data_IF_211291890030
#
_entry.id   IF_211291890030
#
_cell.length_a   1.000
_cell.length_b   1.000
_cell.length_c   1.000
_cell.angle_alpha   90.00
_cell.angle_beta   90.00
_cell.angle_gamma   90.00
#
_symmetry.space_group_name_H-M   'P 1'
#
loop_
_entity.id
_entity.type
_entity.pdbx_description
1 polymer ?
#
# COMPACT_ATOMS: atom_id res chain seq x y z
N UNK A 1 35.89 53.73 -38.71
CA UNK A 1 34.92 54.20 -39.80
C UNK A 1 35.91 54.15 -41.02
N UNK A 2 35.00 54.38 -42.55
CA UNK A 2 33.75 54.98 -42.14
C UNK A 2 32.29 53.84 -42.77
N UNK A 3 31.13 54.70 -42.82
CA UNK A 3 30.26 54.33 -43.51
C UNK A 3 29.29 52.95 -43.54
N UNK A 4 28.17 52.13 -42.87
CA UNK A 4 27.31 52.78 -43.07
C UNK A 4 26.37 53.02 -44.69
N UNK A 5 25.37 52.36 -44.71
CA UNK A 5 24.54 52.39 -45.60
C UNK A 5 23.17 51.78 -45.21
N UNK A 6 21.98 51.95 -45.33
CA UNK A 6 21.05 51.67 -45.08
C UNK A 6 19.58 51.84 -45.85
N UNK A 7 18.75 50.87 -46.10
CA UNK A 7 17.42 50.94 -46.50
C UNK A 7 16.70 49.89 -46.10
N UNK A 8 15.49 49.70 -45.47
CA UNK A 8 14.35 50.53 -44.85
C UNK A 8 13.55 50.72 -46.71
N UNK A 9 12.48 49.52 -46.35
CA UNK A 9 10.70 49.99 -46.65
C UNK A 9 10.45 48.14 -46.07
N UNK A 10 9.53 48.02 -45.18
CA UNK A 10 8.16 48.36 -45.31
C UNK A 10 6.96 47.77 -46.61
N UNK A 11 5.52 47.54 -45.89
CA UNK A 11 4.49 46.96 -46.09
C UNK A 11 4.70 45.81 -46.56
N UNK A 12 3.72 44.23 -45.64
CA UNK A 12 2.15 44.55 -45.44
C UNK A 12 1.27 43.66 -45.97
N UNK A 13 0.54 42.95 -45.60
CA UNK A 13 -0.60 42.55 -46.49
C UNK A 13 -0.14 40.73 -46.18
N UNK A 14 -1.36 40.43 -44.74
CA UNK A 14 -2.13 39.17 -45.09
C UNK A 14 -3.19 39.30 -45.64
N UNK A 15 -3.95 38.09 -46.51
CA UNK A 15 -4.15 36.88 -45.65
C UNK A 15 -4.26 35.19 -46.52
N UNK A 16 -4.39 34.29 -46.06
CA UNK A 16 -5.44 33.12 -46.55
C UNK A 16 -4.80 32.28 -46.92
N UNK A 17 -5.08 31.47 -46.20
CA UNK A 17 -5.66 29.22 -46.02
C UNK A 17 -5.16 28.68 -47.77
N UNK A 18 -4.58 27.60 -47.60
CA UNK A 18 -4.50 26.45 -48.33
C UNK A 18 -3.82 25.25 -47.89
N UNK A 19 -3.93 24.34 -48.03
CA UNK A 19 -3.06 23.05 -48.19
C UNK A 19 -1.98 22.23 -49.09
N UNK A 20 -1.36 21.95 -49.46
CA UNK A 20 -0.71 20.27 -50.33
C UNK A 20 -0.92 19.39 -49.40
N UNK A 21 -2.04 18.56 -49.73
CA UNK A 21 -1.65 17.90 -51.21
C UNK A 21 -0.51 16.81 -51.12
N UNK A 22 -1.48 15.04 -50.94
CA UNK A 22 -1.00 14.21 -51.48
C UNK A 22 -0.62 13.91 -52.97
N UNK A 23 0.79 13.52 -53.29
CA UNK A 23 1.01 12.77 -54.85
C UNK A 23 2.84 12.55 -54.50
N UNK A 24 3.15 11.33 -54.77
CA UNK A 24 2.41 10.55 -55.99
C UNK A 24 3.24 8.57 -56.06
N UNK A 25 2.95 7.84 -56.00
CA UNK A 25 2.18 6.27 -56.28
C UNK A 25 3.50 6.35 -57.11
N UNK A 26 4.24 5.37 -57.10
CA UNK A 26 4.97 3.90 -57.90
C UNK A 26 4.10 2.66 -57.36
N UNK A 27 3.97 1.84 -58.61
CA UNK A 27 3.21 0.39 -58.39
C UNK A 27 3.36 -0.66 -59.17
N UNK A 28 3.30 -2.02 -58.90
CA UNK A 28 2.87 -3.28 -59.37
C UNK A 28 4.15 -4.01 -59.55
N UNK A 29 4.23 -5.44 -59.77
CA UNK A 29 3.74 -6.68 -59.48
C UNK A 29 4.31 -7.58 -58.95
N UNK A 30 3.72 -8.85 -58.68
CA UNK A 30 3.38 -9.72 -57.80
C UNK A 30 3.87 -10.88 -57.75
N UNK A 31 3.50 -12.14 -56.78
CA UNK A 31 3.36 -13.34 -56.47
C UNK A 31 2.92 -14.57 -57.32
N UNK A 32 3.91 -15.83 -57.70
CA UNK A 32 3.13 -16.68 -56.99
C UNK A 32 3.78 -17.88 -56.07
N UNK A 33 3.93 -19.26 -55.61
CA UNK A 33 2.92 -20.41 -55.37
C UNK A 33 2.72 -21.47 -56.70
N UNK A 34 2.50 -22.17 -56.44
CA UNK A 34 2.30 -23.25 -54.68
C UNK A 34 2.87 -24.80 -55.30
N UNK A 35 2.88 -26.13 -54.56
CA UNK A 35 2.50 -26.91 -53.74
C UNK A 35 3.36 -28.09 -53.37
N UNK A 36 3.73 -28.78 -52.40
CA UNK A 36 3.34 -30.22 -52.38
C UNK A 36 3.64 -30.62 -51.12
N UNK A 37 2.72 -31.82 -50.23
CA UNK A 37 2.95 -32.77 -49.54
C UNK A 37 2.24 -34.06 -50.22
N UNK A 38 2.72 -35.38 -49.12
CA UNK A 38 3.33 -35.97 -48.20
C UNK A 38 4.22 -36.68 -48.34
N UNK A 39 4.23 -37.93 -47.42
CA UNK A 39 4.46 -39.05 -47.05
C UNK A 39 5.26 -39.62 -45.93
N UNK A 40 4.58 -40.63 -45.60
CA UNK A 40 5.22 -41.84 -44.47
C UNK A 40 4.88 -43.37 -45.12
N UNK A 41 6.01 -44.14 -44.98
CA UNK A 41 5.97 -44.82 -44.01
C UNK A 41 7.19 -46.17 -43.25
N UNK A 42 7.29 -46.22 -41.97
CA UNK A 42 7.76 -47.70 -41.81
C UNK A 42 8.73 -48.32 -42.11
N UNK A 43 9.74 -48.61 -40.80
CA UNK A 43 10.59 -50.11 -40.17
C UNK A 43 11.47 -50.04 -39.55
N UNK A 44 10.98 -50.89 -38.66
CA UNK A 44 12.61 -51.26 -37.89
C UNK A 44 13.63 -52.25 -38.43
N UNK A 45 14.27 -53.00 -38.12
CA UNK A 45 15.18 -52.98 -36.85
C UNK A 45 16.23 -52.07 -36.89
N UNK A 46 17.55 -52.75 -36.35
CA UNK A 46 17.73 -53.93 -34.75
C UNK A 46 18.86 -53.88 -34.04
N UNK A 47 19.49 -54.49 -33.13
CA UNK A 47 20.26 -54.25 -32.08
C UNK A 47 21.51 -55.44 -32.17
N UNK A 48 22.37 -55.61 -31.82
CA UNK A 48 23.02 -55.80 -31.09
C UNK A 48 24.25 -55.14 -30.18
N UNK A 49 25.36 -55.59 -28.90
CA UNK A 49 24.72 -56.15 -27.50
C UNK A 49 25.83 -55.75 -26.71
N UNK A 50 24.90 -55.52 -25.43
CA UNK A 50 24.77 -55.99 -24.11
C UNK A 50 25.98 -56.60 -23.31
N UNK A 51 26.27 -55.81 -22.02
CA UNK A 51 26.30 -56.65 -21.15
C UNK A 51 27.10 -55.53 -20.40
N UNK A 52 26.91 -55.61 -18.79
CA UNK A 52 26.37 -56.71 -17.76
C UNK A 52 26.09 -55.69 -16.34
N UNK A 53 25.28 -55.80 -15.25
CA UNK A 53 24.20 -56.76 -14.97
C UNK A 53 23.77 -55.65 -13.78
N UNK A 54 22.16 -55.16 -14.01
CA UNK A 54 21.14 -55.92 -13.20
C UNK A 54 21.60 -57.12 -11.66
N UNK A 55 20.54 -57.16 -11.03
CA UNK A 55 19.46 -56.62 -10.56
C UNK A 55 18.46 -57.04 -9.30
N UNK A 56 17.21 -56.72 -9.24
CA UNK A 56 16.54 -57.03 -7.69
C UNK A 56 16.38 -56.00 -7.03
N UNK A 57 15.00 -55.13 -6.77
CA UNK A 57 13.63 -55.69 -7.16
C UNK A 57 12.86 -56.22 -5.87
N UNK A 58 11.84 -55.64 -5.90
CA UNK A 58 10.42 -55.67 -4.60
C UNK A 58 10.72 -55.68 -3.62
N UNK A 59 9.73 -55.46 -2.50
CA UNK A 59 8.20 -55.14 -2.73
C UNK A 59 7.53 -55.03 -1.29
N UNK A 60 6.43 -53.69 -1.80
CA UNK A 60 5.16 -53.92 -0.74
C UNK A 60 5.49 -53.95 0.89
N UNK A 61 4.56 -52.94 1.16
CA UNK A 61 3.49 -53.17 2.49
C UNK A 61 4.08 -53.67 4.44
N UNK A 62 3.99 -52.24 5.02
CA UNK A 62 3.10 -52.03 6.83
C UNK A 62 3.30 -52.98 7.71
N UNK A 63 3.10 -52.63 8.59
CA UNK A 63 2.98 -52.43 10.18
C UNK A 63 4.08 -52.97 11.15
N UNK A 64 4.22 -51.80 11.94
CA UNK A 64 4.04 -51.71 13.47
C UNK A 64 5.37 -52.46 14.71
N UNK A 65 5.24 -51.48 15.65
CA UNK A 65 5.94 -51.59 17.00
C UNK A 65 7.62 -51.65 16.87
N UNK A 66 8.08 -51.87 17.76
CA UNK A 66 7.99 -50.79 19.10
C UNK A 66 9.31 -50.57 19.79
N UNK A 67 9.42 -49.51 20.63
CA UNK A 67 10.75 -49.19 21.61
C UNK A 67 12.08 -49.37 21.05
N UNK A 68 13.08 -48.64 21.38
CA UNK A 68 13.39 -48.33 22.79
C UNK A 68 13.78 -46.77 22.64
N UNK A 69 14.43 -46.08 23.81
CA UNK A 69 14.92 -44.58 23.98
C UNK A 69 16.30 -44.91 23.89
N UNK A 70 17.35 -43.93 23.75
CA UNK A 70 17.22 -42.74 25.23
C UNK A 70 17.82 -41.33 24.39
N UNK A 71 17.20 -40.15 24.71
CA UNK A 71 17.10 -39.28 25.14
C UNK A 71 18.77 -38.42 24.32
N UNK A 72 18.74 -37.28 23.53
CA UNK A 72 19.52 -36.15 23.65
C UNK A 72 18.92 -34.89 24.20
N UNK A 73 18.84 -33.65 25.10
CA UNK A 73 17.95 -32.62 25.22
C UNK A 73 18.23 -31.66 24.77
N UNK A 74 16.92 -30.78 24.53
CA UNK A 74 17.37 -29.34 24.45
C UNK A 74 17.48 -28.18 23.90
N UNK A 75 16.72 -27.79 22.30
CA UNK A 75 16.58 -26.31 21.74
C UNK A 75 15.14 -26.35 21.95
N UNK A 76 14.86 -24.69 22.86
CA UNK A 76 13.60 -24.23 23.23
C UNK A 76 12.69 -24.07 21.37
N UNK A 77 11.74 -24.45 21.64
CA UNK A 77 11.34 -23.85 20.20
C UNK A 77 10.26 -23.00 20.78
N UNK A 78 10.47 -21.57 20.58
CA UNK A 78 9.58 -20.64 20.43
C UNK A 78 8.39 -20.34 19.56
N UNK A 79 7.33 -21.61 20.31
CA UNK A 79 5.80 -21.33 19.66
C UNK A 79 5.00 -20.81 18.35
N UNK A 80 4.39 -21.86 17.39
CA UNK A 80 3.43 -22.00 17.26
C UNK A 80 2.07 -20.59 16.82
N UNK A 81 3.33 -20.12 15.13
CA UNK A 81 2.89 -18.74 14.96
C UNK A 81 1.27 -19.21 14.19
N UNK A 82 0.34 -19.61 14.99
CA UNK A 82 -0.89 -19.95 13.95
C UNK A 82 -2.20 -19.88 14.68
N UNK A 83 -2.43 -18.73 15.85
CA UNK A 83 -3.78 -18.43 16.12
C UNK A 83 -4.61 -17.65 14.73
N UNK A 84 -6.23 -18.56 14.64
CA UNK A 84 -6.74 -18.38 14.00
C UNK A 84 -8.10 -17.36 14.46
N UNK A 85 -8.16 -17.13 15.65
CA UNK A 85 -9.08 -16.29 16.27
C UNK A 85 -9.79 -15.44 14.97
N UNK A 86 -10.51 -15.06 14.96
CA UNK A 86 -11.64 -13.84 14.37
C UNK A 86 -11.21 -12.84 14.95
N UNK A 87 -11.22 -11.99 14.49
CA UNK A 87 -10.94 -10.37 15.32
C UNK A 87 -12.47 -9.64 15.06
N UNK A 88 -12.63 -9.44 15.98
CA UNK A 88 -13.86 -8.42 15.96
C UNK A 88 -13.85 -7.37 14.79
N UNK A 89 -15.22 -6.81 14.41
CA UNK A 89 -14.91 -5.67 14.29
C UNK A 89 -14.55 -4.69 14.42
N UNK A 90 -13.97 -3.32 13.99
CA UNK A 90 -13.30 -2.31 14.70
C UNK A 90 -13.61 -0.84 13.51
N UNK A 91 -14.79 -0.31 14.37
CA UNK A 91 -15.15 0.80 14.37
C UNK A 91 -14.95 2.06 14.99
N UNK A 92 -15.17 3.40 14.69
CA UNK A 92 -14.76 4.80 14.81
C UNK A 92 -14.86 4.83 16.57
N UNK A 93 -14.05 5.08 17.16
CA UNK A 93 -13.97 4.99 18.45
C UNK A 93 -12.96 3.78 19.26
N UNK A 94 -12.70 2.62 18.75
CA UNK A 94 -12.14 1.55 19.44
C UNK A 94 -10.89 1.84 18.63
N UNK A 95 -10.11 0.44 19.62
CA UNK A 95 -8.36 0.76 19.94
C UNK A 95 -8.39 -0.75 18.67
N UNK A 96 -6.95 -0.50 18.18
CA UNK A 96 -6.04 -1.67 17.58
C UNK A 96 -6.35 -2.70 18.64
N UNK A 97 -6.43 -4.19 18.18
CA UNK A 97 -6.15 -4.76 18.98
C UNK A 97 -4.48 -5.41 18.29
N UNK A 98 -4.14 -6.08 19.57
CA UNK A 98 -3.01 -6.70 19.21
C UNK A 98 -2.64 -7.89 18.29
N UNK A 99 -2.22 -7.91 17.48
CA UNK A 99 -2.12 -8.86 15.78
C UNK A 99 -1.27 -8.93 15.16
N UNK A 100 -0.31 -9.78 15.23
CA UNK A 100 0.93 -9.72 14.46
C UNK A 100 0.66 -10.42 12.38
N UNK A 101 1.21 -9.15 12.05
CA UNK A 101 1.21 -9.79 10.49
C UNK A 101 2.98 -9.77 9.95
N UNK A 102 2.98 -10.19 8.81
CA UNK A 102 4.16 -9.82 8.27
C UNK A 102 4.35 -8.71 7.30
N UNK A 103 5.38 -8.19 7.15
CA UNK A 103 5.99 -7.03 6.25
C UNK A 103 6.46 -7.38 5.21
N UNK A 104 6.71 -6.43 3.97
CA UNK A 104 7.31 -6.98 2.76
C UNK A 104 8.45 -7.89 2.49
N UNK A 105 9.57 -7.55 4.08
CA UNK A 105 10.81 -8.37 4.44
C UNK A 105 10.53 -9.42 5.47
N UNK A 106 9.38 -10.27 5.53
CA UNK A 106 8.48 -11.43 6.03
C UNK A 106 9.17 -11.27 7.59
N UNK A 107 9.51 -10.01 8.15
CA UNK A 107 9.43 -9.86 9.93
C UNK A 107 8.34 -9.43 10.31
N UNK A 108 8.37 -9.71 11.81
CA UNK A 108 6.89 -9.65 12.38
C UNK A 108 6.44 -8.77 12.70
N UNK A 109 5.38 -8.46 12.28
CA UNK A 109 5.01 -7.00 13.10
C UNK A 109 3.82 -7.09 13.82
N UNK A 110 3.67 -6.35 15.05
CA UNK A 110 2.48 -6.28 15.69
C UNK A 110 1.59 -4.88 15.20
N UNK A 111 0.39 -4.95 14.87
CA UNK A 111 -0.20 -3.47 14.44
C UNK A 111 -0.31 -2.79 15.63
N UNK A 112 -0.79 -2.87 16.85
CA UNK A 112 -0.52 -2.17 18.05
C UNK A 112 -0.03 -1.73 18.66
N UNK A 113 1.81 -1.92 18.58
CA UNK A 113 2.39 -1.33 18.77
C UNK A 113 3.26 -0.16 17.93
N UNK A 114 2.96 -0.49 16.25
CA UNK A 114 2.59 0.75 15.51
C UNK A 114 2.44 2.00 15.77
N UNK A 115 1.00 1.99 17.23
CA UNK A 115 0.99 3.29 17.15
C UNK A 115 1.03 4.00 18.79
N UNK A 116 2.05 3.01 19.43
CA UNK A 116 2.90 3.48 20.34
C UNK A 116 3.13 4.95 20.83
N UNK A 117 4.22 4.88 19.78
CA UNK A 117 4.86 6.34 19.66
C UNK A 117 4.35 7.54 19.19
N UNK A 118 3.51 7.03 17.34
CA UNK A 118 2.79 7.69 16.20
C UNK A 118 1.47 7.59 16.23
N UNK A 119 0.87 8.28 15.92
CA UNK A 119 0.08 8.00 14.52
C UNK A 119 0.01 6.63 13.64
N UNK A 120 -1.03 6.11 12.97
CA UNK A 120 -1.10 5.00 11.79
C UNK A 120 -1.80 5.55 11.11
N UNK A 121 -1.82 5.94 9.60
CA UNK A 121 -2.47 5.70 8.72
C UNK A 121 -2.33 4.78 7.80
N UNK A 122 -3.40 4.00 7.65
CA UNK A 122 -3.54 2.47 7.54
C UNK A 122 -4.17 2.51 6.15
N UNK A 123 -4.11 2.57 4.78
CA UNK A 123 -4.66 2.23 3.45
C UNK A 123 -4.74 0.95 3.30
N UNK A 124 -6.01 0.15 2.87
CA UNK A 124 -5.99 -0.93 2.16
C UNK A 124 -6.24 -0.77 0.83
N UNK A 125 -5.36 -1.92 -0.40
CA UNK A 125 -5.17 -2.47 -1.53
C UNK A 125 -6.37 -3.62 -1.87
N UNK A 126 -6.76 -3.89 -2.91
CA UNK A 126 -7.29 -4.92 -3.00
C UNK A 126 -6.56 -6.04 -3.50
N UNK A 127 -5.49 -5.60 -4.20
CA UNK A 127 -4.58 -5.96 -5.01
C UNK A 127 -3.10 -5.33 -5.03
N UNK A 128 -1.85 -5.86 -5.02
CA UNK A 128 -0.44 -4.95 -5.52
C UNK A 128 -0.47 -4.77 -6.85
N UNK A 129 0.56 -4.07 -6.83
CA UNK A 129 0.85 -3.76 -8.52
C UNK A 129 -0.17 -3.57 -9.60
N UNK A 130 -1.39 -3.18 -9.55
CA UNK A 130 -2.28 -3.29 -9.95
C UNK A 130 -2.81 -1.80 -10.06
N UNK A 131 -2.94 -1.42 -11.48
CA UNK A 131 -3.16 0.37 -11.69
C UNK A 131 -3.52 1.19 -10.98
N UNK A 132 -4.89 0.77 -10.68
CA UNK A 132 -5.36 1.64 -9.06
C UNK A 132 -4.77 1.87 -8.22
N UNK A 133 -4.64 0.38 -7.81
CA UNK A 133 -3.70 0.20 -6.46
C UNK A 133 -2.32 1.14 -6.16
N UNK A 134 -1.55 0.78 -7.70
CA UNK A 134 -0.35 2.06 -7.72
C UNK A 134 -0.72 3.20 -7.91
N UNK A 135 -1.94 3.94 -8.44
CA UNK A 135 -2.29 5.15 -8.04
C UNK A 135 -2.56 5.71 -6.64
N UNK A 136 -2.99 5.10 -5.61
CA UNK A 136 -3.00 5.27 -4.47
C UNK A 136 -1.71 4.98 -3.80
N UNK A 137 -0.98 3.96 -3.80
CA UNK A 137 0.48 3.84 -3.05
C UNK A 137 1.17 4.61 -3.53
N UNK A 138 1.81 5.05 -5.15
CA UNK A 138 2.28 6.46 -5.59
C UNK A 138 1.69 7.68 -5.19
N UNK A 139 0.34 7.91 -4.77
CA UNK A 139 0.02 9.41 -4.03
C UNK A 139 0.16 9.09 -2.73
N UNK A 140 0.13 8.07 -1.52
CA UNK A 140 0.63 8.45 -0.66
C UNK A 140 2.18 8.51 -0.11
N UNK A 141 2.92 8.05 -1.66
CA UNK A 141 4.47 8.19 -1.01
C UNK A 141 4.72 9.38 -1.58
N UNK A 142 3.91 10.37 -2.64
CA UNK A 142 4.64 11.71 -3.24
C UNK A 142 3.92 12.58 -2.23
N UNK A 143 2.87 12.49 -1.05
CA UNK A 143 2.58 13.14 0.37
C UNK A 143 3.28 12.68 1.62
N UNK A 144 4.26 11.94 1.41
CA UNK A 144 4.75 10.91 2.48
C UNK A 144 5.10 11.98 3.68
N UNK A 145 5.92 12.57 3.45
CA UNK A 145 6.57 13.83 4.03
C UNK A 145 5.53 14.50 5.28
N UNK A 146 4.50 14.85 4.40
CA UNK A 146 3.37 15.60 4.81
C UNK A 146 3.14 14.94 6.24
N UNK A 147 2.75 13.54 6.22
CA UNK A 147 2.12 12.56 7.08
C UNK A 147 3.33 12.44 8.10
N UNK A 148 4.71 12.49 8.23
CA UNK A 148 5.51 12.21 8.72
C UNK A 148 6.28 13.38 9.73
N UNK A 149 5.78 14.35 8.96
CA UNK A 149 5.76 15.72 9.67
C UNK A 149 5.05 15.85 10.75
N UNK A 150 3.76 15.36 10.93
CA UNK A 150 2.59 15.56 11.59
C UNK A 150 2.55 14.78 12.71
N UNK A 151 3.59 13.40 12.46
CA UNK A 151 3.62 12.52 13.68
C UNK A 151 3.29 11.25 13.24
N UNK A 152 2.45 11.12 12.05
CA UNK A 152 2.11 10.13 11.97
C UNK A 152 2.59 9.19 11.03
N UNK A 153 2.67 7.94 10.67
CA UNK A 153 3.18 6.57 10.20
C UNK A 153 2.06 6.19 9.16
N UNK A 154 2.91 5.82 7.54
CA UNK A 154 1.98 5.34 6.92
C UNK A 154 2.23 3.66 6.57
N UNK A 155 1.35 3.29 6.50
CA UNK A 155 1.40 1.37 6.27
C UNK A 155 0.08 1.24 5.28
N UNK A 156 0.56 0.56 4.09
CA UNK A 156 -0.19 -0.53 3.35
C UNK A 156 -0.79 -1.94 3.94
N UNK A 157 -2.00 -2.13 3.67
CA UNK A 157 -2.41 -3.60 3.82
C UNK A 157 -3.01 -3.91 2.52
N UNK A 158 -2.60 -5.48 2.38
CA UNK A 158 -3.12 -6.07 1.59
C UNK A 158 -2.99 -7.70 1.93
N UNK A 159 -3.87 -8.03 1.27
CA UNK A 159 -3.87 -9.84 1.36
C UNK A 159 -2.86 -10.08 0.31
N UNK A 160 -1.53 -9.71 -0.49
CA UNK A 160 -1.00 -10.44 -1.10
C UNK A 160 0.37 -11.02 -0.09
N UNK A 161 1.20 -12.04 -0.24
CA UNK A 161 2.08 -11.92 0.08
C UNK A 161 3.25 -10.97 0.44
N UNK A 162 4.27 -11.36 1.47
CA UNK A 162 5.35 -10.83 1.40
C UNK A 162 6.02 -10.20 0.24
N UNK A 163 6.77 -11.31 -0.52
CA UNK A 163 7.33 -11.63 -1.62
C UNK A 163 6.73 -10.73 -3.19
N UNK A 164 5.30 -11.05 -2.93
CA UNK A 164 4.75 -9.74 -3.88
C UNK A 164 4.81 -8.07 -3.48
N UNK A 165 4.76 -8.18 -2.28
CA UNK A 165 5.20 -6.57 -1.76
C UNK A 165 6.07 -6.25 -2.03
N UNK A 166 7.44 -6.94 -1.16
CA UNK A 166 8.80 -6.10 -1.42
C UNK A 166 8.98 -5.79 -3.53
N UNK A 167 8.39 -6.39 -4.12
CA UNK A 167 8.93 -6.67 -5.62
C UNK A 167 7.64 -5.22 -5.90
N UNK A 168 6.82 -4.65 -5.34
CA UNK A 168 6.03 -3.83 -5.90
C UNK A 168 6.45 -2.68 -5.18
N UNK A 169 6.95 -2.72 -3.81
CA UNK A 169 7.88 -1.81 -3.05
C UNK A 169 8.92 -1.34 -4.01
N UNK A 170 9.28 -2.34 -4.22
CA UNK A 170 10.74 -1.68 -4.90
C UNK A 170 10.53 -1.03 -6.31
N UNK A 171 9.56 -1.53 -6.76
CA UNK A 171 9.38 -1.68 -8.57
C UNK A 171 8.38 0.08 -8.34
N UNK A 172 8.02 0.18 -7.05
CA UNK A 172 7.40 1.96 -6.87
C UNK A 172 8.47 2.90 -6.55
N UNK A 173 9.22 2.76 -6.00
CA UNK A 173 9.87 3.30 -4.98
C UNK A 173 9.00 3.70 -3.65
N UNK A 174 8.09 2.98 -2.78
CA UNK A 174 7.23 3.50 -1.94
C UNK A 174 8.25 3.65 -0.60
N UNK A 175 7.92 4.57 -0.20
CA UNK A 175 8.97 4.48 0.83
C UNK A 175 8.81 4.42 2.88
N UNK A 176 7.47 3.81 2.41
CA UNK A 176 6.80 3.12 3.49
C UNK A 176 7.11 1.60 3.54
N UNK A 177 6.76 1.04 5.06
CA UNK A 177 6.14 -0.75 4.86
C UNK A 177 5.36 -0.58 4.16
N UNK A 178 5.07 -2.13 3.84
CA UNK A 178 3.57 -2.95 3.59
C UNK A 178 3.26 -3.91 4.57
N UNK A 179 2.43 -4.38 4.65
CA UNK A 179 1.88 -5.23 5.60
C UNK A 179 1.03 -6.59 4.84
N UNK A 180 1.31 -7.84 4.55
CA UNK A 180 0.85 -8.80 4.22
C UNK A 180 -0.10 -9.76 5.47
N UNK A 181 -1.41 -9.82 4.89
CA UNK A 181 -2.69 -10.02 6.08
C UNK A 181 -3.27 -11.48 4.62
N UNK A 182 -2.60 -12.37 4.64
CA UNK A 182 -3.34 -13.24 3.46
C UNK A 182 -4.44 -14.16 3.94
N UNK A 183 -5.07 -14.44 4.74
CA UNK A 183 -6.07 -14.84 5.94
C UNK A 183 -7.18 -13.75 6.01
N UNK A 184 -6.54 -12.40 5.81
CA UNK A 184 -7.58 -11.57 5.56
C UNK A 184 -8.34 -11.26 6.99
N UNK A 185 -7.50 -11.31 8.07
CA UNK A 185 -8.22 -11.47 9.55
C UNK A 185 -8.43 -9.90 9.84
N UNK A 186 -7.55 -9.32 9.81
CA UNK A 186 -7.22 -7.76 10.02
C UNK A 186 -8.24 -6.90 8.56
N UNK A 187 -7.95 -7.42 7.64
CA UNK A 187 -8.69 -7.03 6.69
C UNK A 187 -10.46 -7.03 6.69
N UNK A 188 -10.84 -8.29 7.15
CA UNK A 188 -12.18 -8.60 7.73
C UNK A 188 -12.58 -7.57 8.86
N UNK A 189 -11.42 -7.01 9.69
CA UNK A 189 -12.17 -6.89 11.37
C UNK A 189 -12.20 -5.05 10.59
N UNK A 190 -11.24 -4.41 10.05
CA UNK A 190 -11.22 -2.83 9.48
C UNK A 190 -12.47 -2.49 8.29
N UNK A 191 -12.53 -3.31 7.67
CA UNK A 191 -14.21 -3.67 6.64
C UNK A 191 -15.08 -3.98 6.53
N UNK A 192 -15.65 -4.91 7.81
CA UNK A 192 -17.06 -4.82 7.91
C UNK A 192 -16.99 -6.41 7.44
N UNK A 193 -16.07 -7.25 7.11
CA UNK A 193 -16.33 -8.54 6.63
C UNK A 193 -15.95 -8.89 4.76
N UNK A 194 -16.60 -9.66 4.57
CA UNK A 194 -16.72 -9.89 2.65
C UNK A 194 -15.28 -10.93 2.44
N UNK A 195 -15.85 -11.38 0.96
CA UNK A 195 -14.96 -12.25 0.13
C UNK A 195 -13.85 -11.28 -0.59
N UNK A 196 -13.97 -10.20 -1.09
CA UNK A 196 -12.88 -9.09 -1.64
C UNK A 196 -12.43 -7.99 -0.42
N UNK A 197 -11.26 -7.65 -0.47
CA UNK A 197 -10.56 -6.40 0.51
C UNK A 197 -11.22 -5.35 -0.83
N UNK A 198 -11.96 -4.63 0.13
CA UNK A 198 -12.26 -3.29 -0.43
C UNK A 198 -11.07 -1.86 -0.45
N UNK A 199 -11.15 -1.05 -1.60
CA UNK A 199 -10.31 -0.29 -1.48
C UNK A 199 -10.25 1.29 -0.26
N UNK A 200 -9.73 1.05 0.81
CA UNK A 200 -10.04 1.80 1.92
C UNK A 200 -8.82 2.43 2.83
N UNK A 201 -9.26 3.36 3.49
CA UNK A 201 -7.94 3.58 4.37
C UNK A 201 -8.86 4.36 5.73
N UNK A 202 -7.59 4.28 6.57
CA UNK A 202 -8.25 4.18 7.99
C UNK A 202 -6.96 5.11 8.91
N UNK A 203 -7.63 5.73 10.23
CA UNK A 203 -6.88 6.90 10.62
C UNK A 203 -6.93 6.77 12.00
N UNK A 204 -5.21 6.49 12.67
CA UNK A 204 -5.64 5.39 14.50
C UNK A 204 -4.60 6.85 14.92
N UNK A 205 -5.19 7.26 15.81
CA UNK A 205 -4.33 7.97 17.15
C UNK A 205 -3.23 7.42 17.61
N UNK A 206 -2.02 8.22 18.22
CA UNK A 206 -1.33 7.80 19.04
C UNK A 206 -2.37 6.98 20.17
N UNK A 207 -2.02 5.78 20.67
CA UNK A 207 -2.71 4.82 21.34
C UNK A 207 -3.85 3.81 20.60
N UNK A 208 -3.62 4.10 19.40
CA UNK A 208 -4.24 2.87 18.35
C UNK A 208 -5.87 2.99 18.40
N UNK A 209 -6.29 4.29 19.18
CA UNK A 209 -7.78 4.82 18.36
C UNK A 209 -8.14 5.04 17.71
N UNK A 210 -9.15 4.57 16.73
CA UNK A 210 -9.75 4.79 15.12
C UNK A 210 -10.51 5.99 15.42
N UNK A 211 -9.93 6.87 14.20
CA UNK A 211 -10.65 8.27 14.14
C UNK A 211 -11.25 8.32 12.80
N UNK A 212 -11.01 7.80 12.17
CA UNK A 212 -11.13 7.63 10.43
C UNK A 212 -11.18 6.58 9.67
N UNK A 213 -12.43 6.43 9.17
CA UNK A 213 -13.08 4.83 8.16
C UNK A 213 -13.91 5.38 6.97
N UNK A 214 -12.64 5.61 6.30
CA UNK A 214 -13.18 6.08 4.45
C UNK A 214 -13.18 4.17 3.66
N UNK A 215 -14.27 3.45 3.76
CA UNK A 215 -14.32 2.26 3.52
C UNK A 215 -15.63 2.51 2.14
N UNK A 216 -15.38 2.37 1.29
CA UNK A 216 -14.81 2.36 0.51
C UNK A 216 -14.00 3.45 -0.24
N UNK A 217 -13.24 3.64 -0.88
CA UNK A 217 -12.58 5.21 -1.29
C UNK A 217 -11.97 5.29 -2.59
N UNK A 218 -11.91 6.42 -3.23
CA UNK A 218 -11.33 6.62 -4.64
C UNK A 218 -9.89 6.10 -4.52
N UNK A 219 -8.96 6.09 -5.69
CA UNK A 219 -7.53 5.71 -5.52
C UNK A 219 -6.47 7.24 -5.48
N UNK A 220 -7.49 7.68 -6.15
CA UNK A 220 -6.70 9.12 -5.92
C UNK A 220 -6.64 10.63 -4.93
N UNK A 221 -7.95 10.10 -4.26
CA UNK A 221 -8.46 11.12 -3.02
C UNK A 221 -8.24 10.32 -1.95
N UNK A 222 -7.88 9.08 -2.03
CA UNK A 222 -7.21 8.77 -0.49
C UNK A 222 -6.40 9.34 0.11
N UNK A 223 -5.06 9.50 -0.91
CA UNK A 223 -4.03 10.35 0.26
C UNK A 223 -4.27 11.58 0.71
N UNK A 224 -5.24 12.45 -0.03
CA UNK A 224 -5.48 13.66 0.30
C UNK A 224 -6.68 14.25 1.24
N UNK A 225 -7.69 12.97 1.03
CA UNK A 225 -8.22 12.92 2.12
C UNK A 225 -7.84 12.35 3.78
N UNK A 226 -7.35 11.55 3.64
CA UNK A 226 -6.19 11.03 4.93
C UNK A 226 -5.27 12.28 5.32
N UNK A 227 -4.51 13.14 4.87
CA UNK A 227 -4.42 14.25 4.83
C UNK A 227 -4.99 15.60 5.64
N UNK A 228 -5.44 15.64 4.55
CA UNK A 228 -6.64 16.71 5.28
C UNK A 228 -7.34 16.42 6.46
N UNK A 229 -7.58 15.26 6.92
CA UNK A 229 -8.36 15.12 8.27
C UNK A 229 -7.25 14.88 9.75
N UNK A 230 -6.52 14.60 8.80
CA UNK A 230 -4.86 14.59 10.21
C UNK A 230 -4.68 16.07 10.19
N UNK A 231 -4.19 17.10 9.09
CA UNK A 231 -4.69 18.58 9.28
C UNK A 231 -5.67 19.28 10.22
N UNK A 232 -6.78 18.86 10.06
CA UNK A 232 -7.57 19.10 11.19
C UNK A 232 -7.47 18.40 12.56
N UNK A 233 -7.63 17.48 12.88
CA UNK A 233 -7.18 16.81 14.32
C UNK A 233 -5.97 17.98 14.71
N UNK A 234 -4.61 17.75 14.30
CA UNK A 234 -3.89 18.91 15.16
C UNK A 234 -4.32 20.32 15.09
N UNK A 235 -4.94 20.76 14.57
CA UNK A 235 -5.75 22.20 14.21
C UNK A 235 -6.52 22.27 15.35
N UNK A 236 -7.49 21.18 15.92
CA UNK A 236 -8.37 21.22 16.70
C UNK A 236 -7.77 20.35 18.41
N UNK A 237 -6.50 19.90 18.16
CA UNK A 237 -5.39 19.73 19.33
C UNK A 237 -4.97 21.09 19.70
N UNK A 238 -4.62 21.76 18.74
CA UNK A 238 -4.13 22.99 19.14
C UNK A 238 -5.53 24.09 19.39
N UNK A 239 -6.76 24.32 19.27
CA UNK A 239 -7.61 25.27 19.54
C UNK A 239 -7.99 24.72 21.32
N UNK A 240 -7.52 23.76 21.38
CA UNK A 240 -7.98 23.10 23.16
C UNK A 240 -7.17 23.66 23.90
N UNK A 241 -6.01 23.44 23.73
CA UNK A 241 -4.69 24.26 24.76
C UNK A 241 -4.73 26.02 24.48
N UNK A 242 -5.25 26.30 23.37
CA UNK A 242 -5.08 27.47 23.71
C UNK A 242 -5.55 28.35 24.82
N UNK A 243 -4.80 29.01 25.42
CA UNK A 243 -4.89 29.51 26.94
C UNK A 243 -6.16 30.53 26.39
N UNK A 244 -7.53 30.29 27.61
CA UNK A 244 -8.76 30.80 28.00
C UNK A 244 -7.80 32.00 28.85
N UNK A 245 -7.19 33.53 28.38
CA UNK A 245 -7.07 34.20 28.92
C UNK A 245 -8.35 34.98 29.48
N UNK A 246 -9.14 34.42 30.31
CA UNK A 246 -10.27 35.27 30.97
C UNK A 246 -9.16 36.07 32.02
N UNK A 247 -9.66 37.27 30.97
CA UNK A 247 -9.32 39.05 31.43
C UNK A 247 -10.34 39.20 32.47
N UNK A 248 -10.55 38.33 33.83
CA UNK A 248 -11.42 39.04 34.57
C UNK A 248 -11.56 40.11 34.83
N UNK A 249 -13.10 41.02 34.57
CA UNK A 249 -12.84 42.31 34.78
C UNK A 249 -12.97 42.24 36.32
N UNK A 250 -11.96 43.16 37.32
CA UNK A 250 -12.11 43.65 38.24
C UNK A 250 -12.99 43.90 39.05
N UNK A 251 -14.25 44.00 38.68
CA UNK A 251 -15.84 45.02 38.59
C UNK A 251 -15.63 45.03 40.69
N UNK A 252 -15.45 46.02 40.81
CA UNK A 252 -14.96 46.22 42.19
C UNK A 252 -16.06 47.06 42.78
N UNK A 253 -16.58 46.17 43.61
CA UNK A 253 -17.75 46.45 44.58
C UNK A 253 -17.57 47.08 45.41
N UNK A 254 -18.12 47.80 46.65
CA UNK A 254 -18.27 49.07 47.44
C UNK A 254 -17.37 49.21 48.42
N UNK A 255 -16.53 49.73 48.85
CA UNK A 255 -16.29 50.19 50.32
C UNK A 255 -17.06 51.26 51.24
N UNK A 256 -17.92 50.79 51.86
CA UNK A 256 -18.46 51.36 53.14
C UNK A 256 -17.22 51.62 54.42
N UNK A 257 -17.46 53.30 54.64
CA UNK A 257 -16.86 52.90 55.75
C UNK A 257 -18.38 53.85 57.20
N UNK A 258 -18.44 53.52 58.04
CA UNK A 258 -19.26 53.47 59.14
C UNK A 258 -19.50 55.19 60.10
N UNK A 259 -19.89 55.11 60.71
CA UNK A 259 -20.31 56.34 61.18
C UNK A 259 -19.33 57.44 61.65
N UNK A 260 -19.39 58.79 61.40
CA UNK A 260 -19.33 59.35 62.75
C UNK A 260 -19.61 61.02 62.57
N UNK A 261 -20.33 61.80 62.45
CA UNK A 261 -20.52 63.16 63.25
C UNK A 261 -21.81 63.87 64.10
N UNK A 262 -21.29 63.89 65.18
CA UNK A 262 -21.64 65.21 66.10
C UNK A 262 -21.95 66.61 66.18
N UNK A 263 -23.16 66.83 65.64
CA UNK A 263 -23.32 68.65 65.46
C UNK A 263 -25.01 68.73 65.90
#
# INVERSE_FOLDING_TARGET
>A
MPRKAAAKVTEDGEPEVQAPRRSTRITSQPKPTEPEEPTKPVKKPAAPRRKKRNAGEADAQEENGQEDSVKKAKLDEPAEGSSSAGLAAIDIGDSLPSYTLKNEKSEDVDICTLTAEKGLVLFLVPKADTPGCTTQACGFRDIYPDFTSQSYEVYCLSADSPVAQTKWQTKKNLPYPLLSDPKRVLIKALTGGGTRTARSHFIFEKGGKLVEKKNPVKAAESPRLALEFIKGLDAEAMAVDAPTSDVTPAETAPAEPEEAKEA
#
